data_IF_820281432482
#
_entry.id   IF_820281432482
#
_cell.length_a   1.000
_cell.length_b   1.000
_cell.length_c   1.000
_cell.angle_alpha   90.00
_cell.angle_beta   90.00
_cell.angle_gamma   90.00
#
_symmetry.space_group_name_H-M   'P 1'
#
loop_
_entity.id
_entity.type
_entity.pdbx_description
1 polymer ?
#
# COMPACT_ATOMS: atom_id res chain seq x y z
N UNK A 1 13.08 -6.58 0.91
CA UNK A 1 13.25 -6.52 -0.01
C UNK A 1 14.97 -6.81 -0.88
N UNK A 2 15.00 -7.36 -1.80
CA UNK A 2 16.57 -8.29 -2.22
C UNK A 2 16.02 -8.03 -3.70
N UNK A 3 17.68 -7.12 -3.90
CA UNK A 3 18.15 -6.80 -5.25
C UNK A 3 19.42 -7.28 -6.16
N UNK A 4 18.86 -7.85 -7.33
CA UNK A 4 20.03 -8.82 -7.95
C UNK A 4 19.55 -9.21 -9.20
N UNK A 5 20.69 -8.91 -10.35
CA UNK A 5 20.35 -10.04 -11.62
C UNK A 5 19.45 -8.52 -12.20
N UNK A 6 19.15 -7.55 -12.09
CA UNK A 6 17.98 -6.47 -12.64
C UNK A 6 16.74 -6.94 -12.23
N UNK A 7 17.01 -7.71 -11.17
CA UNK A 7 15.71 -8.09 -10.42
C UNK A 7 15.06 -7.47 -9.05
N UNK A 8 14.03 -6.91 -8.66
CA UNK A 8 13.60 -7.14 -7.64
C UNK A 8 12.52 -8.19 -7.09
N UNK A 9 13.22 -9.02 -6.05
CA UNK A 9 11.95 -9.98 -5.46
C UNK A 9 11.86 -8.57 -3.72
N UNK A 10 10.35 -9.08 -3.54
CA UNK A 10 9.54 -7.88 -2.01
C UNK A 10 8.64 -8.78 -1.79
N UNK A 11 9.22 -9.25 -0.14
CA UNK A 11 8.39 -9.97 0.39
C UNK A 11 7.69 -9.05 1.68
N UNK A 12 6.81 -8.68 1.56
CA UNK A 12 5.91 -7.85 2.01
C UNK A 12 4.88 -8.56 3.60
N UNK A 13 4.83 -8.28 4.71
CA UNK A 13 4.22 -8.15 5.68
C UNK A 13 3.80 -7.15 6.83
N UNK A 14 2.30 -6.82 6.76
CA UNK A 14 2.13 -5.42 7.92
C UNK A 14 1.73 -4.48 6.94
N UNK A 15 1.49 -2.96 6.94
CA UNK A 15 1.05 -2.10 6.21
C UNK A 15 2.26 -0.68 5.79
N UNK A 16 3.32 -1.00 6.14
CA UNK A 16 4.39 -0.71 5.91
C UNK A 16 4.47 -0.99 3.67
N UNK A 17 5.03 0.48 3.22
CA UNK A 17 4.55 0.15 1.72
C UNK A 17 6.10 0.38 0.48
N UNK A 18 5.99 -0.13 -0.16
CA UNK A 18 7.60 -0.09 -1.08
C UNK A 18 6.14 0.92 -2.25
N UNK A 19 7.31 1.93 -2.68
CA UNK A 19 7.24 2.61 -3.80
C UNK A 19 8.16 2.64 -4.89
N UNK A 20 7.95 2.17 -6.24
CA UNK A 20 9.02 2.27 -7.45
C UNK A 20 9.00 3.50 -7.86
N UNK A 21 9.79 4.37 -8.02
CA UNK A 21 10.35 5.37 -8.87
C UNK A 21 10.29 5.47 -10.58
N UNK A 22 9.36 5.40 -11.27
CA UNK A 22 9.76 5.20 -12.97
C UNK A 22 9.30 6.04 -13.81
N UNK A 23 10.22 7.18 -14.54
CA UNK A 23 9.65 8.23 -15.08
C UNK A 23 9.34 8.63 -14.71
N UNK A 24 9.51 9.43 -13.59
CA UNK A 24 9.39 10.18 -12.35
C UNK A 24 7.83 10.26 -11.51
N UNK A 25 7.33 8.71 -11.82
CA UNK A 25 6.08 8.56 -11.32
C UNK A 25 6.04 7.42 -10.61
N UNK A 26 5.78 8.12 -9.42
CA UNK A 26 5.88 7.09 -8.22
C UNK A 26 4.63 5.70 -8.31
N UNK A 27 5.11 4.47 -8.15
CA UNK A 27 4.38 3.05 -8.33
C UNK A 27 4.28 2.47 -7.11
N UNK A 28 3.11 2.50 -6.71
CA UNK A 28 3.01 1.57 -5.15
C UNK A 28 3.10 -0.13 -5.64
N UNK A 29 4.11 -0.50 -4.74
CA UNK A 29 4.62 -1.79 -5.38
C UNK A 29 3.78 -2.87 -4.42
N UNK A 30 3.24 -2.91 -3.30
CA UNK A 30 2.26 -3.61 -2.01
C UNK A 30 1.24 -3.50 -1.84
N UNK A 31 0.09 -3.98 -1.71
CA UNK A 31 -0.91 -3.58 -0.54
C UNK A 31 -0.89 -3.67 0.78
N UNK A 32 -1.19 -3.00 1.47
CA UNK A 32 -1.32 -2.70 3.19
C UNK A 32 -2.20 -3.36 3.71
N UNK A 33 -1.90 -4.72 4.59
CA UNK A 33 -2.69 -5.97 5.24
C UNK A 33 -3.46 -5.06 6.33
N UNK A 34 -4.28 -4.36 6.10
CA UNK A 34 -5.18 -3.77 6.72
C UNK A 34 -6.35 -4.76 7.23
N UNK A 35 -7.03 -4.71 8.11
CA UNK A 35 -8.40 -5.15 8.47
C UNK A 35 -9.62 -4.30 8.51
N UNK A 36 -9.51 -3.48 7.26
CA UNK A 36 -10.23 -2.41 7.36
C UNK A 36 -9.60 -1.74 5.59
N UNK A 37 -10.65 -0.97 5.06
CA UNK A 37 -10.89 -0.17 3.64
C UNK A 37 -11.52 -0.87 2.49
N UNK A 38 -11.61 -0.63 1.58
CA UNK A 38 -12.81 -1.43 0.33
C UNK A 38 -11.71 -1.84 -0.62
N UNK A 39 -10.09 -1.65 -1.06
CA UNK A 39 -9.59 -2.27 -1.46
C UNK A 39 -9.32 -3.45 -1.61
N UNK A 40 -8.79 -4.74 -2.42
CA UNK A 40 -9.15 -5.86 -2.41
C UNK A 40 -8.29 -6.98 -1.92
N UNK A 41 -7.28 -6.38 -1.62
CA UNK A 41 -6.62 -7.19 -0.24
C UNK A 41 -6.78 -6.91 0.98
N UNK A 42 -7.86 -5.65 1.24
CA UNK A 42 -8.38 -5.27 2.73
C UNK A 42 -9.45 -6.28 2.50
N UNK A 43 -10.29 -6.54 1.90
CA UNK A 43 -11.77 -6.90 2.00
C UNK A 43 -10.88 -8.59 2.39
N UNK A 44 -9.51 -9.05 1.53
CA UNK A 44 -9.44 -10.60 1.57
C UNK A 44 -9.02 -10.95 3.01
N UNK A 45 -8.45 -9.81 3.56
CA UNK A 45 -7.66 -9.78 5.38
C UNK A 45 -9.13 -9.64 6.28
N UNK A 46 -10.03 -9.04 5.63
CA UNK A 46 -11.52 -9.01 6.42
C UNK A 46 -11.83 -10.16 6.34
N UNK A 47 -12.14 -10.77 5.57
CA UNK A 47 -12.72 -12.01 4.99
C UNK A 47 -12.50 -12.99 5.90
N UNK A 48 -10.88 -13.20 5.95
CA UNK A 48 -10.45 -14.33 6.66
C UNK A 48 -10.15 -14.27 8.19
N UNK A 49 -9.89 -13.35 8.69
CA UNK A 49 -10.20 -12.96 9.91
C UNK A 49 -11.46 -12.97 10.50
N UNK A 50 -12.73 -12.71 9.65
CA UNK A 50 -13.77 -12.96 9.92
C UNK A 50 -14.24 -14.81 9.62
N UNK A 51 -13.40 -15.85 8.99
CA UNK A 51 -13.77 -17.04 8.53
C UNK A 51 -12.63 -17.78 9.72
N UNK A 52 -12.06 -17.02 10.44
CA UNK A 52 -10.85 -17.59 11.57
C UNK A 52 -11.92 -17.69 13.27
N UNK A 53 -12.94 -16.89 12.93
CA UNK A 53 -13.75 -16.80 14.42
C UNK A 53 -13.21 -15.08 14.93
N UNK A 54 -12.62 -14.39 14.31
CA UNK A 54 -11.98 -13.51 14.68
C UNK A 54 -13.33 -12.41 14.51
N UNK A 55 -13.15 -10.69 14.70
CA UNK A 55 -14.00 -9.58 14.89
C UNK A 55 -13.19 -8.66 14.94
N UNK A 56 -13.98 -7.43 13.91
CA UNK A 56 -13.37 -6.32 13.56
C UNK A 56 -13.82 -4.57 14.37
N UNK A 57 -13.48 -4.09 15.23
CA UNK A 57 -14.10 -3.12 15.40
C UNK A 57 -13.42 -1.94 14.88
N UNK A 58 -14.17 -0.81 14.83
CA UNK A 58 -13.12 0.72 14.46
C UNK A 58 -11.71 0.38 13.83
N UNK A 59 -12.00 -0.80 13.04
CA UNK A 59 -10.49 -1.08 11.89
C UNK A 59 -9.62 -1.96 12.49
N UNK A 60 -9.52 -2.46 13.82
CA UNK A 60 -9.00 -3.22 14.58
C UNK A 60 -9.22 -4.72 15.04
N UNK A 61 -8.92 -5.54 14.57
CA UNK A 61 -9.21 -6.74 15.19
C UNK A 61 -9.12 -7.17 16.50
N UNK A 62 -10.32 -7.42 16.94
CA UNK A 62 -10.69 -7.63 18.26
C UNK A 62 -10.68 -5.93 19.01
N UNK A 63 -10.66 -5.12 18.70
CA UNK A 63 -10.58 -3.81 18.92
C UNK A 63 -8.95 -3.22 19.06
N UNK A 64 -8.22 -4.64 18.93
CA UNK A 64 -6.89 -4.09 19.43
C UNK A 64 -5.55 -4.13 18.33
N UNK A 65 -5.75 -4.77 17.25
CA UNK A 65 -4.55 -4.59 16.45
C UNK A 65 -5.35 -3.81 15.50
N UNK A 66 -4.79 -3.20 14.52
CA UNK A 66 -4.69 -2.53 12.90
C UNK A 66 -4.24 -3.10 11.85
N UNK A 67 -3.60 -4.15 12.39
CA UNK A 67 -2.48 -4.43 11.10
C UNK A 67 -3.43 -6.15 10.96
N UNK A 68 -3.24 -6.39 9.98
CA UNK A 68 -3.67 -8.44 9.64
C UNK A 68 -2.83 -9.29 9.29
N UNK A 69 -1.07 -8.84 9.56
CA UNK A 69 0.20 -9.74 9.02
C UNK A 69 1.05 -9.36 9.97
N UNK A 70 1.49 -9.74 10.40
CA UNK A 70 2.83 -9.55 11.27
C UNK A 70 3.29 -10.95 12.10
N UNK A 71 4.50 -10.45 12.05
CA UNK A 71 5.32 -11.25 13.17
C UNK A 71 5.23 -11.21 14.59
N UNK A 72 5.22 -11.84 15.14
CA UNK A 72 5.09 -11.82 16.82
C UNK A 72 3.38 -11.75 16.90
N UNK A 73 2.87 -11.22 17.66
CA UNK A 73 1.73 -10.98 18.23
C UNK A 73 0.81 -12.58 18.26
N UNK A 74 1.45 -13.16 19.59
CA UNK A 74 1.02 -14.67 19.74
C UNK A 74 -0.35 -14.20 20.41
N UNK A 75 -0.74 -13.52 20.76
CA UNK A 75 -2.15 -12.96 21.48
C UNK A 75 -3.33 -13.30 20.63
N UNK A 76 -2.92 -13.16 18.98
CA UNK A 76 -3.56 -13.69 18.28
C UNK A 76 -3.31 -14.69 17.05
N UNK A 77 -2.24 -15.61 17.96
CA UNK A 77 -1.63 -17.01 17.31
C UNK A 77 -1.89 -17.75 18.40
N UNK A 78 -1.04 -18.13 18.82
CA UNK A 78 -1.11 -19.16 19.97
C UNK A 78 -1.92 -19.15 20.65
N UNK A 79 -2.24 -17.73 22.06
CA UNK A 79 -2.54 -17.12 22.66
C UNK A 79 -3.74 -16.55 22.92
N UNK A 80 -4.81 -16.89 22.07
CA UNK A 80 -5.91 -16.52 21.62
C UNK A 80 -7.17 -16.52 23.21
N UNK A 81 -6.83 -17.74 23.42
CA UNK A 81 -7.85 -17.56 24.24
C UNK A 81 -7.21 -17.15 26.04
N UNK A 82 -6.15 -17.02 25.98
CA UNK A 82 -5.32 -15.76 27.09
C UNK A 82 -5.60 -15.24 26.70
N UNK A 83 -6.14 -14.19 25.70
CA UNK A 83 -6.78 -12.34 25.33
C UNK A 83 -8.04 -12.61 25.35
N UNK A 84 -8.69 -13.50 25.19
CA UNK A 84 -10.11 -13.43 25.63
C UNK A 84 -10.44 -13.25 27.17
N UNK A 85 -9.56 -14.24 28.26
CA UNK A 85 -9.90 -14.34 29.03
C UNK A 85 -9.49 -13.09 30.21
N UNK A 86 -8.13 -12.69 29.21
CA UNK A 86 -7.44 -10.92 30.12
C UNK A 86 -8.39 -10.17 29.33
N UNK A 87 -9.06 -10.04 28.22
CA UNK A 87 -10.06 -9.12 27.68
C UNK A 87 -11.51 -9.00 28.95
N UNK A 88 -11.55 -10.40 29.08
CA UNK A 88 -12.61 -10.19 30.12
C UNK A 88 -12.01 -9.58 31.77
N UNK A 89 -11.12 -9.63 32.01
CA UNK A 89 -10.76 -9.02 33.54
C UNK A 89 -10.22 -7.67 33.06
N UNK A 90 -10.13 -7.10 32.10
CA UNK A 90 -10.18 -5.77 31.45
C UNK A 90 -11.59 -4.58 30.98
N UNK A 91 -12.66 -5.83 31.47
CA UNK A 91 -14.03 -5.23 31.31
C UNK A 91 -14.14 -5.12 29.62
N UNK A 92 -13.32 -5.12 28.92
CA UNK A 92 -12.96 -5.13 27.05
C UNK A 92 -14.58 -5.81 26.44
N UNK A 93 -15.02 -6.87 27.20
CA UNK A 93 -15.40 -7.99 26.80
C UNK A 93 -16.53 -8.74 28.22
N UNK A 94 -17.63 -9.30 27.89
CA UNK A 94 -18.44 -10.29 28.70
C UNK A 94 -17.89 -11.55 29.01
N UNK A 95 -18.44 -12.13 29.75
CA UNK A 95 -18.35 -13.54 29.46
C UNK A 95 -19.05 -14.30 28.25
N UNK A 96 -20.43 -14.06 28.83
CA UNK A 96 -21.23 -14.01 27.69
C UNK A 96 -21.08 -14.25 26.02
N UNK A 97 -20.45 -13.09 26.42
CA UNK A 97 -19.64 -12.89 24.99
C UNK A 97 -18.84 -14.00 24.44
N UNK A 98 -17.62 -14.38 24.87
CA UNK A 98 -16.15 -14.76 24.73
C UNK A 98 -16.67 -16.15 24.72
N UNK A 99 -17.52 -17.02 25.42
CA UNK A 99 -18.12 -18.34 25.54
C UNK A 99 -18.90 -18.59 24.61
N UNK A 100 -19.37 -17.86 23.17
CA UNK A 100 -19.43 -17.52 22.06
C UNK A 100 -18.33 -17.81 20.68
N UNK A 101 -17.38 -17.13 21.23
CA UNK A 101 -16.41 -17.36 20.04
C UNK A 101 -15.56 -18.72 20.07
N UNK A 102 -15.21 -18.67 18.74
CA UNK A 102 -14.60 -20.07 18.69
C UNK A 102 -13.77 -19.81 17.28
N UNK A 103 -12.58 -20.06 17.90
CA UNK A 103 -11.07 -19.49 16.79
C UNK A 103 -10.97 -20.78 16.25
N UNK A 104 -11.30 -21.23 14.44
CA UNK A 104 -10.96 -21.81 13.74
C UNK A 104 -9.19 -21.73 13.18
N UNK A 105 -8.75 -20.69 12.92
CA UNK A 105 -7.30 -20.49 12.68
C UNK A 105 -6.63 -19.04 13.45
N UNK A 106 -5.66 -18.65 13.22
CA UNK A 106 -4.72 -17.22 13.21
C UNK A 106 -5.41 -16.16 13.16
N UNK A 107 -5.58 -15.53 13.73
CA UNK A 107 -6.46 -14.16 13.36
C UNK A 107 -5.17 -12.56 12.83
N UNK A 108 -4.36 -12.80 13.35
CA UNK A 108 -2.98 -12.46 12.89
C UNK A 108 -2.08 -13.42 12.20
N UNK A 109 -1.48 -13.10 10.66
CA UNK A 109 -0.54 -14.36 10.50
C UNK A 109 0.39 -13.84 9.84
N UNK A 110 1.66 -14.35 9.64
CA UNK A 110 3.50 -13.93 9.17
C UNK A 110 3.16 -14.27 7.57
N UNK A 111 2.46 -14.43 7.09
CA UNK A 111 2.25 -14.86 6.02
C UNK A 111 2.56 -13.64 4.59
N UNK A 112 4.06 -13.35 4.11
CA UNK A 112 3.94 -12.32 3.02
C UNK A 112 2.83 -12.79 1.68
N UNK A 113 3.17 -11.46 1.36
CA UNK A 113 3.08 -11.45 -0.43
C UNK A 113 4.31 -11.17 -0.81
N UNK A 114 4.20 -12.09 -1.79
CA UNK A 114 5.44 -12.19 -3.03
C UNK A 114 5.49 -11.53 -4.02
N UNK A 115 6.27 -10.21 -4.66
CA UNK A 115 6.31 -10.20 -5.71
C UNK A 115 7.86 -9.77 -6.56
N UNK A 116 7.72 -10.25 -7.99
CA UNK A 116 9.14 -10.47 -8.65
C UNK A 116 9.17 -9.16 -9.61
N UNK A 117 9.66 -8.38 -9.64
CA UNK A 117 10.02 -7.26 -10.87
C UNK A 117 10.98 -7.37 -12.09
N UNK A 118 11.15 -7.26 -13.00
CA UNK A 118 12.16 -7.06 -13.93
C UNK A 118 11.98 -5.92 -13.83
N UNK A 119 13.56 -5.51 -13.32
CA UNK A 119 13.93 -3.82 -13.99
C UNK A 119 14.59 -3.73 -14.81
N UNK A 120 13.51 -3.83 -16.03
CA UNK A 120 13.90 -3.41 -17.53
C UNK A 120 14.51 -2.39 -17.55
N UNK A 121 16.33 -2.01 -18.16
CA UNK A 121 17.04 -1.43 -18.57
C UNK A 121 16.43 -0.39 -19.95
N UNK A 122 15.24 0.53 -19.33
CA UNK A 122 15.01 1.58 -19.72
C UNK A 122 15.56 2.53 -18.83
N UNK A 123 17.16 3.98 -19.67
CA UNK A 123 17.30 4.80 -18.63
C UNK A 123 16.43 6.05 -18.04
N UNK A 124 15.62 5.51 -16.62
CA UNK A 124 14.57 6.81 -16.44
C UNK A 124 15.70 7.69 -15.65
N UNK A 125 16.01 8.87 -15.92
CA UNK A 125 16.12 10.08 -15.05
C UNK A 125 15.51 10.78 -14.52
N UNK A 126 15.95 11.31 -13.25
CA UNK A 126 15.45 11.96 -12.53
C UNK A 126 15.67 13.05 -11.42
N UNK A 127 15.23 13.99 -10.95
CA UNK A 127 15.63 14.98 -10.06
C UNK A 127 15.72 14.35 -8.99
N UNK A 128 16.44 14.87 -7.45
CA UNK A 128 16.37 16.25 -7.12
C UNK A 128 17.98 16.12 -6.18
N UNK A 129 18.79 16.63 -6.46
CA UNK A 129 20.15 16.40 -4.97
C UNK A 129 21.23 15.58 -5.50
N UNK A 130 20.89 14.11 -6.03
CA UNK A 130 21.86 13.33 -6.32
C UNK A 130 22.54 12.57 -5.24
N UNK A 131 21.84 13.14 -3.79
CA UNK A 131 22.54 12.15 -2.59
C UNK A 131 20.67 11.81 -2.14
N UNK A 132 21.05 10.50 -2.10
CA UNK A 132 20.08 9.36 -1.49
C UNK A 132 19.58 9.99 0.35
N UNK A 133 20.12 10.65 1.14
CA UNK A 133 20.20 11.05 2.31
C UNK A 133 19.98 12.24 2.47
N UNK A 134 19.90 12.86 1.35
CA UNK A 134 19.14 14.37 1.20
C UNK A 134 17.83 14.50 0.87
N UNK A 135 17.63 13.16 -0.01
CA UNK A 135 15.98 12.93 -0.15
C UNK A 135 15.29 12.16 1.00
N UNK A 136 16.08 10.81 1.51
CA UNK A 136 15.71 10.79 3.18
C UNK A 136 15.15 11.36 3.98
N UNK A 137 15.73 12.62 4.44
CA UNK A 137 15.66 13.40 4.93
C UNK A 137 14.33 14.19 5.03
N UNK A 138 14.47 14.91 3.64
CA UNK A 138 13.63 15.85 2.85
C UNK A 138 12.19 14.81 3.34
N UNK A 139 11.97 13.27 2.87
CA UNK A 139 10.76 12.83 2.68
C UNK A 139 10.59 12.78 4.36
N UNK A 140 11.38 12.19 5.31
CA UNK A 140 11.13 12.24 6.77
C UNK A 140 10.36 13.70 7.32
N UNK A 141 11.15 14.75 6.81
CA UNK A 141 10.56 16.18 7.10
C UNK A 141 9.29 16.47 6.91
N UNK A 142 9.03 16.21 5.45
CA UNK A 142 7.77 16.30 5.06
C UNK A 142 6.23 15.56 5.48
N UNK A 143 6.60 14.04 5.85
CA UNK A 143 5.82 13.80 6.98
C UNK A 143 5.58 13.90 8.43
N UNK A 144 6.54 14.75 8.79
CA UNK A 144 6.20 15.36 9.69
C UNK A 144 5.62 16.92 10.10
N UNK A 145 6.25 17.80 9.01
CA UNK A 145 5.32 18.53 8.60
C UNK A 145 3.57 18.31 8.39
N UNK A 146 3.75 17.51 7.75
CA UNK A 146 2.67 16.69 7.51
C UNK A 146 1.42 16.29 8.38
N UNK A 147 2.08 16.53 9.63
CA UNK A 147 1.53 15.91 11.68
C UNK A 147 1.57 15.08 11.56
N UNK A 148 2.61 14.33 11.04
CA UNK A 148 2.89 12.65 11.29
C UNK A 148 3.46 12.62 13.11
N UNK A 149 2.74 11.42 14.00
CA UNK A 149 3.07 11.99 15.21
C UNK A 149 3.56 10.37 15.43
N UNK A 150 3.48 9.42 14.23
CA UNK A 150 4.57 8.38 14.53
C UNK A 150 6.02 7.92 14.39
N UNK A 151 6.32 7.12 14.32
CA UNK A 151 7.86 6.99 13.57
C UNK A 151 8.08 6.84 12.56
N UNK A 152 8.72 7.64 12.09
CA UNK A 152 8.96 7.88 10.52
C UNK A 152 10.09 7.13 9.98
N UNK A 153 10.41 5.91 9.08
CA UNK A 153 11.64 5.20 8.64
C UNK A 153 11.47 5.02 7.05
N UNK A 154 12.52 5.52 6.69
CA UNK A 154 12.41 5.49 5.22
C UNK A 154 13.92 5.13 4.70
N UNK A 155 13.92 4.21 3.81
CA UNK A 155 14.73 3.78 2.72
C UNK A 155 14.88 3.94 1.95
N UNK A 156 15.39 4.65 0.90
CA UNK A 156 15.92 5.10 -0.43
C UNK A 156 17.00 4.12 -0.95
N UNK A 157 16.84 3.11 -2.11
CA UNK A 157 17.61 2.56 -2.99
C UNK A 157 17.72 3.04 -3.96
N UNK A 158 18.78 3.61 -4.70
CA UNK A 158 19.17 4.01 -5.90
C UNK A 158 19.70 3.26 -6.37
N UNK A 159 18.93 2.84 -7.57
CA UNK A 159 19.17 1.79 -8.60
C UNK A 159 20.72 2.23 -10.01
N UNK A 160 21.49 3.30 -9.60
CA UNK A 160 22.10 3.71 -10.52
C UNK A 160 21.78 3.70 -12.14
N UNK A 161 21.07 4.23 -12.43
CA UNK A 161 20.49 4.57 -13.56
C UNK A 161 20.41 5.82 -13.81
N UNK A 162 20.49 6.65 -12.82
CA UNK A 162 20.52 8.32 -12.17
C UNK A 162 21.42 9.07 -13.37
N UNK A 163 21.12 9.33 -14.34
CA UNK A 163 22.00 10.46 -15.28
C UNK A 163 21.94 11.70 -14.82
N UNK A 164 21.58 12.36 -13.68
CA UNK A 164 21.32 13.87 -13.28
C UNK A 164 21.64 15.09 -13.97
N UNK A 165 22.72 15.21 -14.38
CA UNK A 165 23.49 16.11 -15.51
C UNK A 165 22.81 16.68 -16.47
N UNK A 166 21.70 15.94 -17.86
CA UNK A 166 21.23 16.13 -18.55
C UNK A 166 19.93 15.61 -18.78
N UNK A 167 19.35 16.45 -18.37
CA UNK A 167 17.38 16.51 -18.47
C UNK A 167 17.22 17.84 -18.77
N UNK A 168 16.23 18.14 -19.88
CA UNK A 168 15.14 19.17 -19.68
C UNK A 168 14.59 19.54 -18.56
N UNK A 169 14.08 20.20 -18.04
CA UNK A 169 12.77 21.07 -17.30
C UNK A 169 12.07 20.47 -18.00
N UNK A 170 11.16 19.66 -17.17
CA UNK A 170 10.01 19.66 -17.25
C UNK A 170 8.84 20.87 -16.94
N UNK A 171 8.13 21.95 -17.71
CA UNK A 171 7.16 22.78 -17.75
C UNK A 171 6.44 21.91 -18.16
N UNK A 172 5.03 21.94 -16.94
CA UNK A 172 3.76 21.40 -17.38
C UNK A 172 2.89 22.46 -18.43
N UNK A 173 3.28 21.61 -19.78
CA UNK A 173 2.42 22.85 -20.56
C UNK A 173 0.85 22.25 -20.80
N UNK A 174 0.69 23.04 -20.17
CA UNK A 174 -0.87 23.49 -19.80
C UNK A 174 -1.81 23.20 -20.93
N UNK A 175 -0.89 24.00 -22.13
CA UNK A 175 -1.46 24.21 -23.76
C UNK A 175 -1.42 22.60 -24.24
N UNK A 176 -0.75 21.43 -24.11
CA UNK A 176 -0.62 20.71 -24.39
C UNK A 176 -1.69 19.54 -24.23
N UNK A 177 -1.77 19.45 -22.58
CA UNK A 177 -2.65 18.74 -22.45
C UNK A 177 -4.04 19.13 -22.30
N UNK A 178 -4.52 20.24 -22.81
CA UNK A 178 -5.55 21.07 -22.80
C UNK A 178 -5.58 20.77 -24.93
N UNK A 179 -4.61 20.53 -25.41
CA UNK A 179 -4.95 19.84 -26.37
C UNK A 179 -5.81 18.92 -27.11
N UNK A 180 -4.81 17.87 -26.24
CA UNK A 180 -5.10 16.64 -26.12
C UNK A 180 -6.67 16.46 -25.45
N UNK A 181 -6.79 17.02 -24.54
CA UNK A 181 -7.83 16.85 -23.70
C UNK A 181 -9.20 17.26 -25.08
N UNK A 182 -9.17 18.87 -26.07
CA UNK A 182 -9.77 18.96 -26.97
C UNK A 182 -9.47 17.69 -28.09
N UNK A 183 -8.81 17.49 -28.35
CA UNK A 183 -9.00 16.69 -29.78
C UNK A 183 -9.40 15.49 -29.23
N UNK A 184 -9.44 15.04 -27.91
CA UNK A 184 -10.42 13.61 -27.60
C UNK A 184 -11.84 13.72 -27.40
N UNK A 185 -12.22 14.84 -27.17
CA UNK A 185 -13.81 15.10 -26.53
C UNK A 185 -14.13 15.70 -28.03
N UNK A 186 -13.66 15.91 -29.31
CA UNK A 186 -13.84 16.24 -30.38
C UNK A 186 -14.41 14.91 -31.23
N UNK A 187 -12.94 13.92 -31.24
CA UNK A 187 -13.08 12.36 -31.51
C UNK A 187 -14.49 12.00 -31.08
N UNK A 188 -14.86 11.72 -30.08
CA UNK A 188 -15.61 11.19 -29.47
C UNK A 188 -17.11 11.66 -29.60
N UNK A 189 -17.37 12.71 -30.05
CA UNK A 189 -18.51 13.80 -30.17
C UNK A 189 -18.76 13.21 -31.56
N UNK A 190 -17.61 13.48 -32.47
CA UNK A 190 -17.84 13.05 -34.05
C UNK A 190 -18.30 11.65 -34.20
N UNK A 191 -17.62 10.23 -33.36
CA UNK A 191 -18.30 9.13 -33.45
C UNK A 191 -19.24 8.74 -32.79
N UNK A 192 -19.92 9.95 -31.59
CA UNK A 192 -21.34 9.86 -31.84
C UNK A 192 -22.21 10.38 -32.87
N UNK A 193 -21.91 11.75 -33.13
CA UNK A 193 -22.40 12.20 -33.53
C UNK A 193 -23.05 10.87 -35.48
N UNK A 194 -21.91 10.24 -35.65
CA UNK A 194 -21.55 9.72 -36.69
C UNK A 194 -22.42 8.00 -36.67
N UNK A 195 -22.21 7.83 -35.24
CA UNK A 195 -23.29 6.66 -35.29
C UNK A 195 -24.96 7.01 -35.37
N UNK A 196 -25.25 8.33 -34.88
CA UNK A 196 -26.85 8.96 -34.82
C UNK A 196 -27.15 9.17 -36.00
N UNK A 197 -26.46 9.14 -37.47
CA UNK A 197 -26.68 9.06 -38.48
C UNK A 197 -27.01 8.13 -39.35
N UNK A 198 -25.88 6.77 -39.04
CA UNK A 198 -25.98 6.13 -39.42
C UNK A 198 -27.41 5.04 -38.98
N UNK A 199 -28.43 5.53 -37.98
CA UNK A 199 -29.17 5.15 -37.00
C UNK A 199 -30.45 5.42 -37.56
N UNK A 200 -30.79 6.25 -38.92
CA UNK A 200 -31.98 5.91 -39.70
C UNK A 200 -31.83 5.75 -41.22
#
# INVERSE_FOLDING_TARGET
>A
MLVGNEVIFISHVGDSCVVLSRAGKAQVLTDSHRPYGSNQASLQEIKRIREAGGWISNGRICGDIAVSRAFGDTRFKTKKNEMLKKGVEERRWSEKFISRVVFNDDLVIASPDTFKMQLLLFGIKLREHGDVQVACDALAQAALDKGSQDNVSIIIADLGHTEWQNLPVEQQNFLFEFGQALATVGVVSLGIWLSYQVSF
#
